data_IF_712461473873
#
_entry.id   IF_712461473873
#
_cell.length_a   1.000
_cell.length_b   1.000
_cell.length_c   1.000
_cell.angle_alpha   90.00
_cell.angle_beta   90.00
_cell.angle_gamma   90.00
#
_symmetry.space_group_name_H-M   'P 1'
#
loop_
_entity.id
_entity.type
_entity.pdbx_description
1 polymer ?
#
# COMPACT_ATOMS: atom_id res chain seq x y z
N UNK A 1 17.83 -15.26 17.60
CA UNK A 1 16.54 -14.83 17.54
C UNK A 1 16.61 -14.10 19.05
N UNK A 2 16.39 -12.37 19.14
CA UNK A 2 16.44 -11.42 20.36
C UNK A 2 15.33 -11.16 20.78
N UNK A 3 14.77 -12.07 21.88
CA UNK A 3 13.43 -11.78 22.24
C UNK A 3 13.71 -10.61 23.20
N UNK A 4 12.99 -9.21 22.95
CA UNK A 4 13.01 -8.32 23.83
C UNK A 4 11.66 -8.26 24.88
N UNK A 5 12.55 -8.45 26.06
CA UNK A 5 11.27 -8.39 27.57
C UNK A 5 10.44 -7.42 27.54
N UNK A 6 10.79 -6.24 27.42
CA UNK A 6 10.21 -4.73 27.64
C UNK A 6 8.90 -4.85 27.10
N UNK A 7 9.06 -5.03 25.51
CA UNK A 7 8.00 -4.71 24.39
C UNK A 7 7.12 -5.72 24.63
N UNK A 8 7.52 -7.39 25.28
CA UNK A 8 6.72 -8.67 25.40
C UNK A 8 5.80 -8.26 26.74
N UNK A 9 6.29 -7.50 27.91
CA UNK A 9 5.65 -6.94 28.80
C UNK A 9 4.41 -6.29 28.50
N UNK A 10 4.38 -5.67 27.67
CA UNK A 10 3.29 -4.80 27.31
C UNK A 10 2.26 -5.37 26.40
N UNK A 11 2.59 -6.38 25.76
CA UNK A 11 1.75 -6.79 25.03
C UNK A 11 0.67 -7.88 26.16
N UNK A 12 1.58 -8.72 26.62
CA UNK A 12 1.03 -9.43 27.78
C UNK A 12 -0.07 -8.31 28.55
N UNK A 13 0.18 -7.33 28.80
CA UNK A 13 -0.69 -6.75 29.97
C UNK A 13 -1.66 -6.14 29.60
N UNK A 14 -1.47 -5.77 27.77
CA UNK A 14 -2.80 -5.62 27.74
C UNK A 14 -3.87 -6.79 27.13
N UNK A 15 -3.09 -7.58 26.91
CA UNK A 15 -3.95 -8.86 26.87
C UNK A 15 -4.87 -9.40 28.29
N UNK A 16 -3.98 -8.96 29.39
CA UNK A 16 -4.53 -9.16 30.80
C UNK A 16 -5.61 -8.09 31.12
N UNK A 17 -5.61 -7.15 29.85
CA UNK A 17 -6.32 -6.12 30.41
C UNK A 17 -7.73 -5.87 29.36
N UNK A 18 -7.68 -7.38 28.70
CA UNK A 18 -8.45 -7.55 27.44
C UNK A 18 -8.41 -5.60 26.80
N UNK A 19 -7.69 -5.26 26.47
CA UNK A 19 -7.12 -4.18 25.71
C UNK A 19 -6.73 -4.69 24.06
N UNK A 20 -7.20 -3.76 23.01
CA UNK A 20 -7.41 -4.16 21.92
C UNK A 20 -5.54 -4.02 21.77
N UNK A 21 -4.82 -5.33 21.34
CA UNK A 21 -3.03 -5.04 21.02
C UNK A 21 -2.65 -4.35 19.56
N UNK A 22 -4.09 -3.80 19.02
CA UNK A 22 -3.55 -3.20 17.90
C UNK A 22 -4.88 -1.59 17.41
N UNK A 23 -4.45 -0.87 17.28
CA UNK A 23 -5.37 0.49 16.46
C UNK A 23 -5.97 -0.12 15.67
N UNK A 24 -7.34 -0.51 15.49
CA UNK A 24 -8.40 -0.19 14.68
C UNK A 24 -8.19 0.80 14.06
N UNK A 25 -8.21 0.92 12.71
CA UNK A 25 -8.19 1.81 11.72
C UNK A 25 -9.85 2.25 11.69
N UNK A 26 -10.95 2.81 11.93
CA UNK A 26 -11.56 3.10 11.39
C UNK A 26 -11.55 3.41 9.72
N UNK A 27 -12.84 2.88 9.14
CA UNK A 27 -12.86 2.90 7.61
C UNK A 27 -12.53 4.77 7.57
N UNK A 28 -11.27 5.32 6.87
CA UNK A 28 -11.54 6.89 6.49
C UNK A 28 -12.63 7.38 6.24
N UNK A 29 -13.07 7.99 5.72
CA UNK A 29 -14.40 9.45 5.33
C UNK A 29 -13.88 9.20 3.61
N UNK A 30 -14.64 8.86 2.66
CA UNK A 30 -14.08 8.75 1.65
C UNK A 30 -13.69 10.35 1.08
N UNK A 31 -12.04 10.01 0.68
CA UNK A 31 -11.18 11.03 0.44
C UNK A 31 -11.53 11.27 -1.78
N UNK A 32 -11.46 13.00 -1.47
CA UNK A 32 -11.92 13.59 -2.37
C UNK A 32 -9.96 13.24 -3.23
N UNK A 33 -10.37 12.96 -4.75
CA UNK A 33 -9.13 12.66 -5.70
C UNK A 33 -9.36 13.36 -6.42
N UNK A 34 -8.09 13.52 -7.51
CA UNK A 34 -8.67 14.70 -8.47
C UNK A 34 -8.88 13.94 -9.94
N UNK A 35 -8.40 12.74 -9.90
CA UNK A 35 -8.85 11.69 -10.96
C UNK A 35 -9.90 10.62 -10.17
N UNK A 36 -10.96 10.21 -11.21
CA UNK A 36 -11.71 9.10 -10.57
C UNK A 36 -11.01 7.92 -10.74
N UNK A 37 -10.54 6.87 -9.79
CA UNK A 37 -9.76 6.05 -9.66
C UNK A 37 -10.02 4.90 -10.80
N UNK A 38 -11.15 4.84 -11.22
CA UNK A 38 -11.46 3.51 -12.26
C UNK A 38 -10.27 4.44 -14.22
N UNK A 39 -10.03 5.08 -13.41
CA UNK A 39 -9.83 5.48 -15.27
C UNK A 39 -8.10 5.87 -14.76
N UNK A 40 -7.58 5.48 -13.73
CA UNK A 40 -6.07 5.20 -13.05
C UNK A 40 -5.55 3.57 -12.97
N UNK A 41 -5.41 3.72 -14.12
CA UNK A 41 -4.45 1.87 -14.37
C UNK A 41 -3.63 1.37 -13.27
N UNK A 42 -3.45 0.19 -12.99
CA UNK A 42 -2.12 0.09 -11.54
C UNK A 42 -1.86 -0.85 -11.79
N UNK A 43 -0.15 -1.35 -11.86
CA UNK A 43 0.12 -2.54 -11.54
C UNK A 43 0.88 -2.43 -10.21
N UNK A 44 0.61 -4.00 -9.58
CA UNK A 44 1.24 -3.49 -8.33
C UNK A 44 2.42 -4.80 -8.64
N UNK A 45 3.51 -4.53 -7.98
CA UNK A 45 4.75 -5.12 -7.61
C UNK A 45 5.09 -5.33 -6.09
N UNK A 46 5.24 -6.84 -5.57
CA UNK A 46 5.61 -6.59 -4.40
C UNK A 46 6.90 -6.73 -4.07
N UNK A 47 7.39 -5.45 -3.56
CA UNK A 47 8.20 -5.28 -3.35
C UNK A 47 9.17 -6.33 -2.03
N UNK A 48 8.76 -6.90 -1.17
CA UNK A 48 8.91 -8.01 -0.22
C UNK A 48 8.73 -9.12 -0.12
N UNK A 49 9.57 -10.05 0.65
CA UNK A 49 9.88 -11.35 0.92
C UNK A 49 8.30 -11.82 1.41
N UNK A 50 7.61 -11.10 1.38
CA UNK A 50 6.14 -11.67 1.87
C UNK A 50 5.19 -12.41 0.70
N UNK A 51 5.19 -13.82 0.81
CA UNK A 51 4.48 -14.49 -0.46
C UNK A 51 2.87 -14.12 -0.29
N UNK A 52 2.03 -13.69 -1.38
CA UNK A 52 0.53 -13.06 -1.30
C UNK A 52 0.56 -12.05 -1.37
N UNK A 53 1.40 -11.44 -1.12
CA UNK A 53 0.89 -9.83 -0.48
C UNK A 53 0.57 -9.23 -1.80
N UNK A 54 1.15 -9.19 -2.80
CA UNK A 54 0.91 -8.09 -3.68
C UNK A 54 -0.59 -8.92 -4.44
N UNK A 55 -0.92 -9.93 -4.22
CA UNK A 55 -2.05 -10.14 -5.02
C UNK A 55 -3.65 -9.73 -3.63
N UNK A 56 -3.26 -9.62 -2.16
CA UNK A 56 -3.69 -8.82 -1.13
C UNK A 56 -4.15 -7.37 -1.24
N UNK A 57 -2.50 -6.84 -1.68
CA UNK A 57 -2.76 -5.69 -2.08
C UNK A 57 -3.68 -5.10 -3.69
N UNK A 58 -2.96 -5.88 -4.74
CA UNK A 58 -4.10 -5.41 -5.63
C UNK A 58 -5.67 -5.85 -5.72
N UNK A 59 -6.14 -6.66 -4.97
CA UNK A 59 -7.23 -6.89 -4.28
C UNK A 59 -7.83 -5.59 -4.24
N UNK A 60 -7.78 -5.25 -3.01
CA UNK A 60 -7.77 -4.21 -2.23
C UNK A 60 -8.26 -2.74 -2.97
N UNK A 61 -6.57 -2.60 -3.87
CA UNK A 61 -7.19 -1.43 -4.96
C UNK A 61 -7.84 -1.81 -5.88
N UNK A 62 -8.40 -2.93 -6.41
CA UNK A 62 -9.54 -3.29 -7.28
C UNK A 62 -10.78 -2.81 -6.46
N UNK A 63 -11.07 -3.28 -5.33
CA UNK A 63 -12.18 -2.99 -4.46
C UNK A 63 -12.51 -1.34 -4.14
N UNK A 64 -11.50 -0.64 -4.26
CA UNK A 64 -11.23 0.71 -3.84
C UNK A 64 -11.59 1.23 -5.50
N UNK A 65 -11.89 0.79 -5.84
CA UNK A 65 -12.19 1.29 -7.59
C UNK A 65 -11.06 1.43 -8.61
N UNK A 66 -9.76 1.02 -8.05
CA UNK A 66 -9.00 1.26 -9.36
C UNK A 66 -8.72 0.51 -10.41
N UNK A 67 -8.47 0.69 -11.49
CA UNK A 67 -8.23 0.10 -13.00
C UNK A 67 -6.78 -1.19 -12.88
N UNK A 68 -7.20 -2.19 -11.77
CA UNK A 68 -5.69 -2.33 -11.83
C UNK A 68 -5.21 -4.19 -12.80
N UNK A 69 -4.22 -4.58 -13.18
CA UNK A 69 -4.08 -5.53 -13.92
C UNK A 69 -4.38 -6.92 -13.63
N UNK A 70 -4.69 -6.85 -12.52
CA UNK A 70 -5.15 -8.37 -11.67
C UNK A 70 -3.83 -9.31 -11.87
N UNK A 71 -3.16 -9.30 -12.36
CA UNK A 71 -1.84 -9.89 -12.58
C UNK A 71 -0.59 -9.02 -11.65
N UNK A 72 -0.23 -9.20 -10.16
CA UNK A 72 0.68 -8.56 -9.21
C UNK A 72 1.92 -9.44 -9.61
N UNK A 73 3.43 -8.89 -9.66
CA UNK A 73 4.45 -9.06 -9.53
C UNK A 73 5.39 -8.94 -9.08
N UNK A 74 6.18 -9.70 -8.69
CA UNK A 74 7.45 -9.33 -7.62
C UNK A 74 8.02 -8.14 -8.40
N UNK A 75 8.91 -7.24 -7.68
CA UNK A 75 9.68 -6.95 -7.64
C UNK A 75 11.07 -7.09 -8.55
N UNK A 76 11.82 -6.03 -9.22
CA UNK A 76 13.17 -6.97 -8.78
C UNK A 76 13.97 -6.47 -7.28
N UNK A 77 13.73 -5.50 -6.85
CA UNK A 77 14.23 -5.31 -5.52
C UNK A 77 12.69 -5.70 -4.70
N UNK A 78 13.43 -6.17 -3.56
CA UNK A 78 12.54 -7.39 -2.56
C UNK A 78 12.93 -6.75 -0.88
N UNK A 79 12.91 -5.54 -1.07
CA UNK A 79 13.63 -5.21 0.51
C UNK A 79 12.93 -3.33 0.46
N UNK A 80 12.13 -3.39 -0.11
CA UNK A 80 11.59 -1.91 0.02
C UNK A 80 10.98 -1.98 1.16
N UNK A 81 10.93 -0.86 1.93
CA UNK A 81 10.49 -0.43 3.17
C UNK A 81 9.25 0.11 3.11
N UNK A 82 8.76 1.14 2.42
CA UNK A 82 7.73 1.85 2.63
C UNK A 82 7.41 1.91 1.23
N UNK A 83 5.90 1.91 0.53
CA UNK A 83 4.99 1.99 -0.38
C UNK A 83 5.76 2.78 -1.39
N UNK A 84 6.22 2.37 -2.57
CA UNK A 84 6.51 3.54 -3.58
C UNK A 84 5.24 3.85 -4.83
N UNK A 85 5.03 4.70 -5.27
CA UNK A 85 4.17 4.93 -5.99
C UNK A 85 5.40 5.97 -7.64
N UNK A 86 5.09 4.27 -8.57
CA UNK A 86 6.31 4.78 -9.67
C UNK A 86 5.14 5.29 -10.93
N UNK A 87 5.77 6.62 -11.51
CA UNK A 87 4.67 7.31 -12.21
C UNK A 87 5.56 8.09 -13.40
N UNK A 88 4.74 8.29 -14.82
CA UNK A 88 5.33 9.17 -15.73
C UNK A 88 4.79 10.45 -15.33
N UNK A 89 5.70 11.35 -14.85
CA UNK A 89 5.43 13.25 -14.80
C UNK A 89 3.84 13.39 -15.60
N UNK A 90 3.56 13.27 -17.10
CA UNK A 90 2.57 13.18 -17.08
C UNK A 90 1.28 12.68 -16.63
N UNK A 91 1.34 11.85 -15.65
CA UNK A 91 0.04 11.21 -15.14
C UNK A 91 0.29 11.61 -13.60
N UNK A 92 1.22 12.62 -13.00
CA UNK A 92 1.00 13.33 -12.08
C UNK A 92 -0.06 13.55 -10.93
N UNK A 93 -1.29 13.62 -11.47
CA UNK A 93 -2.89 13.89 -10.88
C UNK A 93 -3.37 12.21 -10.86
N UNK A 94 -2.92 11.30 -11.95
CA UNK A 94 -3.45 10.07 -11.38
C UNK A 94 -2.53 9.19 -10.33
N UNK A 95 -1.19 10.13 -10.16
CA UNK A 95 -0.44 9.19 -9.09
C UNK A 95 -1.16 9.92 -7.58
N UNK A 96 -1.26 11.01 -7.55
CA UNK A 96 -1.91 11.34 -6.63
C UNK A 96 -2.92 11.28 -6.19
N UNK A 97 -4.18 10.37 -6.85
CA UNK A 97 -5.19 10.09 -6.59
C UNK A 97 -5.06 8.52 -5.86
N UNK A 98 -3.88 7.68 -6.23
CA UNK A 98 -3.16 6.52 -6.10
C UNK A 98 -2.63 6.72 -4.74
N UNK A 99 -2.22 7.65 -4.65
CA UNK A 99 -1.57 8.11 -3.29
C UNK A 99 -2.27 8.28 -2.00
N UNK A 100 -3.53 8.93 -2.57
CA UNK A 100 -4.40 9.29 -1.38
C UNK A 100 -4.95 7.94 -0.76
N UNK A 101 -5.34 7.03 -1.53
CA UNK A 101 -5.64 5.58 -1.26
C UNK A 101 -4.54 4.74 -0.13
N UNK A 102 -2.96 5.08 -0.54
CA UNK A 102 -1.76 4.55 0.19
C UNK A 102 -1.62 5.43 1.15
N UNK A 103 -1.61 5.73 2.26
CA UNK A 103 -1.67 6.73 3.02
C UNK A 103 0.40 6.55 3.31
N UNK A 104 0.81 7.52 3.46
CA UNK A 104 1.99 7.55 3.33
C UNK A 104 3.49 6.79 2.00
N UNK A 105 2.47 6.70 1.15
CA UNK A 105 3.40 5.97 0.14
C UNK A 105 4.24 7.37 -0.67
N UNK A 106 5.19 6.96 -0.81
CA UNK A 106 5.83 8.11 -1.58
C UNK A 106 5.81 8.17 -3.20
N UNK A 107 5.91 9.30 -3.72
CA UNK A 107 5.48 9.47 -5.00
C UNK A 107 7.22 9.42 -5.84
N UNK A 108 7.48 8.37 -6.60
CA UNK A 108 8.87 8.99 -7.72
C UNK A 108 8.19 9.05 -8.98
N UNK A 109 8.89 10.12 -9.67
CA UNK A 109 8.35 10.26 -11.03
C UNK A 109 9.56 9.32 -12.11
N UNK A 110 9.31 8.73 -12.47
CA UNK A 110 10.03 7.76 -14.06
C UNK A 110 9.46 8.26 -15.60
N UNK A 111 10.28 8.85 -15.84
CA UNK A 111 10.10 9.22 -17.33
C UNK A 111 10.01 7.65 -17.88
N UNK A 112 8.52 7.81 -18.65
CA UNK A 112 8.48 6.78 -19.41
C UNK A 112 7.43 5.56 -18.37
N UNK A 113 7.62 5.45 -17.65
CA UNK A 113 6.58 4.72 -16.52
C UNK A 113 5.43 4.74 -17.13
N UNK A 114 4.90 3.62 -17.26
CA UNK A 114 2.91 3.08 -17.68
C UNK A 114 2.99 3.55 -19.46
N UNK A 115 4.28 3.90 -20.22
CA UNK A 115 4.08 4.63 -21.66
C UNK A 115 4.40 2.55 -22.09
N UNK A 116 2.89 2.31 -22.24
CA UNK A 116 2.63 1.51 -23.16
C UNK A 116 2.89 1.81 -24.82
#
# INVERSE_FOLDING_TARGET
MKWDAEKSARIFDALRRDEPLSVRHTPDAAVRVPVDPRQVRVRVENGTRTAGLGRRVDAALAATGFSTTRVPVNAAERDVRRTVVVYDPRWDRSAKSLAAALPGSELRAVKGQGAC
#
